data_IF_096026507836
#
_entry.id   IF_096026507836
#
_cell.length_a   1.000
_cell.length_b   1.000
_cell.length_c   1.000
_cell.angle_alpha   90.00
_cell.angle_beta   90.00
_cell.angle_gamma   90.00
#
_symmetry.space_group_name_H-M   'P 1'
#
loop_
_entity.id
_entity.type
_entity.pdbx_description
1 polymer ?
#
# COMPACT_ATOMS: atom_id res chain seq x y z
N UNK A 1 -44.94 14.64 -8.86
CA UNK A 1 -45.51 14.36 -7.52
C UNK A 1 -44.00 14.21 -7.28
N UNK A 2 -43.33 12.54 -7.83
CA UNK A 2 -41.81 12.36 -6.95
C UNK A 2 -41.03 13.61 -7.82
N UNK A 3 -40.87 14.08 -8.48
CA UNK A 3 -39.44 14.81 -8.37
C UNK A 3 -39.65 16.49 -7.91
N UNK A 4 -40.74 17.08 -7.29
CA UNK A 4 -41.21 17.59 -6.72
C UNK A 4 -40.89 17.31 -4.93
N UNK A 5 -40.29 16.14 -4.97
CA UNK A 5 -40.40 15.34 -3.73
C UNK A 5 -39.10 15.60 -3.42
N UNK A 6 -38.39 15.30 -4.38
CA UNK A 6 -36.75 15.15 -4.59
C UNK A 6 -36.31 16.70 -4.00
N UNK A 7 -36.64 17.80 -5.45
CA UNK A 7 -36.23 18.93 -5.04
C UNK A 7 -36.02 19.28 -3.92
N UNK A 8 -37.52 19.17 -3.14
CA UNK A 8 -37.62 19.78 -2.26
C UNK A 8 -36.60 18.64 -0.37
N UNK A 9 -36.50 17.86 -0.72
CA UNK A 9 -35.49 17.06 -0.38
C UNK A 9 -33.94 17.25 -0.16
N UNK A 10 -33.48 17.34 -1.43
CA UNK A 10 -32.47 18.36 -1.44
C UNK A 10 -32.36 19.46 -1.13
N UNK A 11 -33.28 20.57 -1.26
CA UNK A 11 -33.39 21.94 0.13
C UNK A 11 -33.16 21.91 1.00
N UNK A 12 -33.73 20.97 1.70
CA UNK A 12 -33.66 20.72 3.72
C UNK A 12 -32.34 19.98 3.88
N UNK A 13 -31.83 18.72 2.67
CA UNK A 13 -30.50 18.30 2.87
C UNK A 13 -29.31 19.67 2.65
N UNK A 14 -29.43 20.54 1.74
CA UNK A 14 -28.57 21.24 1.67
C UNK A 14 -28.67 22.09 3.05
N UNK A 15 -29.95 22.73 3.22
CA UNK A 15 -29.66 23.66 4.30
C UNK A 15 -29.23 22.51 5.82
N UNK A 16 -29.17 21.59 6.29
CA UNK A 16 -29.03 21.34 7.13
C UNK A 16 -27.60 20.88 7.14
N UNK A 17 -26.70 20.42 5.99
CA UNK A 17 -25.85 20.45 5.65
C UNK A 17 -24.88 21.54 6.06
N UNK A 18 -25.12 23.25 5.42
CA UNK A 18 -24.87 24.62 5.88
C UNK A 18 -25.15 24.61 7.19
N UNK A 19 -26.14 24.24 8.03
CA UNK A 19 -26.26 24.20 9.51
C UNK A 19 -25.12 23.53 10.38
N UNK A 20 -24.10 22.29 9.50
CA UNK A 20 -22.88 22.01 10.28
C UNK A 20 -23.38 20.67 10.54
N UNK A 21 -24.80 19.79 10.03
CA UNK A 21 -24.98 18.35 10.83
C UNK A 21 -24.11 17.50 9.64
N UNK A 22 -22.98 16.71 10.56
CA UNK A 22 -22.12 16.04 9.63
C UNK A 22 -23.03 14.60 8.71
N UNK A 23 -23.87 14.04 9.18
CA UNK A 23 -24.90 13.11 8.38
C UNK A 23 -25.24 14.41 6.99
N UNK A 24 -25.66 14.71 7.23
CA UNK A 24 -26.14 15.62 5.98
C UNK A 24 -24.82 16.33 5.32
N UNK A 25 -24.03 16.49 5.56
CA UNK A 25 -22.71 16.96 4.76
C UNK A 25 -21.95 16.03 4.37
N UNK A 26 -21.97 14.89 4.78
CA UNK A 26 -22.14 13.21 4.36
C UNK A 26 -22.62 12.70 3.25
N UNK A 27 -24.24 13.18 2.97
CA UNK A 27 -24.96 12.41 2.36
C UNK A 27 -25.08 13.33 1.29
N UNK A 28 -24.86 14.86 1.13
CA UNK A 28 -24.55 16.06 0.27
C UNK A 28 -23.69 15.41 -0.42
N UNK A 29 -22.31 15.42 0.01
CA UNK A 29 -21.20 14.93 -0.60
C UNK A 29 -20.74 13.26 -1.44
N UNK A 30 -21.80 13.11 -0.99
CA UNK A 30 -22.11 11.50 -1.61
C UNK A 30 -22.95 11.73 -2.68
N UNK A 31 -24.39 12.22 -2.72
CA UNK A 31 -24.89 12.83 -4.11
C UNK A 31 -24.20 13.59 -5.09
N UNK A 32 -23.47 14.15 -4.70
CA UNK A 32 -22.41 15.06 -5.47
C UNK A 32 -21.42 14.34 -6.17
N UNK A 33 -20.84 13.54 -5.08
CA UNK A 33 -19.94 12.69 -5.96
C UNK A 33 -20.50 11.64 -6.86
N UNK A 34 -21.66 10.81 -6.81
CA UNK A 34 -22.49 9.91 -7.56
C UNK A 34 -23.00 10.77 -8.89
N UNK A 35 -23.47 11.97 -8.84
CA UNK A 35 -24.33 12.67 -9.73
C UNK A 35 -25.52 12.12 -10.41
N UNK A 36 -26.08 10.92 -9.49
CA UNK A 36 -27.42 10.39 -9.62
C UNK A 36 -28.90 11.05 -9.32
N UNK A 37 -28.46 12.33 -8.38
CA UNK A 37 -30.03 13.03 -8.13
C UNK A 37 -29.65 14.46 -7.87
N UNK A 38 -28.66 14.74 -8.33
CA UNK A 38 -27.72 16.11 -8.41
C UNK A 38 -26.81 16.00 -9.47
N UNK A 39 -25.90 17.41 -10.13
CA UNK A 39 -25.44 16.92 -11.14
C UNK A 39 -23.80 16.95 -10.36
N UNK A 40 -23.05 16.14 -10.98
CA UNK A 40 -21.74 15.76 -10.48
C UNK A 40 -20.86 16.82 -10.08
N UNK A 41 -20.59 16.86 -8.91
CA UNK A 41 -19.14 18.31 -8.87
C UNK A 41 -18.30 17.55 -7.85
N UNK A 42 -17.28 17.27 -8.51
CA UNK A 42 -16.26 16.26 -7.06
C UNK A 42 -15.44 17.15 -6.34
N UNK A 43 -15.33 18.59 -6.57
CA UNK A 43 -15.05 19.67 -6.17
C UNK A 43 -15.52 19.75 -4.71
N UNK A 44 -17.29 20.44 -5.03
CA UNK A 44 -18.06 20.12 -3.70
C UNK A 44 -17.92 19.62 -3.22
N UNK A 45 -18.57 17.78 -3.65
CA UNK A 45 -18.20 16.57 -2.82
C UNK A 45 -17.18 16.69 -2.28
N UNK A 46 -15.57 16.49 -2.37
CA UNK A 46 -14.58 16.82 -1.38
C UNK A 46 -15.00 18.21 -0.44
N UNK A 47 -15.30 19.13 -0.45
CA UNK A 47 -15.43 19.67 0.25
C UNK A 47 -16.37 19.60 1.93
N UNK A 48 -17.32 18.81 1.11
CA UNK A 48 -18.90 18.52 2.10
C UNK A 48 -18.11 17.22 2.93
N UNK A 49 -17.21 16.44 2.25
CA UNK A 49 -16.65 15.46 2.91
C UNK A 49 -15.95 15.64 3.64
N UNK A 50 -14.96 16.42 3.44
CA UNK A 50 -14.04 17.52 4.36
C UNK A 50 -14.75 17.49 5.70
N UNK A 51 -15.43 18.61 5.22
CA UNK A 51 -16.32 19.27 6.35
C UNK A 51 -16.82 18.00 7.63
N UNK A 52 -17.58 16.91 7.00
CA UNK A 52 -18.11 15.72 7.84
C UNK A 52 -16.75 15.06 8.33
N UNK A 53 -15.80 15.08 7.96
CA UNK A 53 -14.59 14.33 8.28
C UNK A 53 -14.03 14.92 9.30
N UNK A 54 -13.89 16.51 9.42
CA UNK A 54 -13.62 17.26 10.62
C UNK A 54 -14.31 17.19 11.67
N UNK A 55 -15.74 16.53 11.53
CA UNK A 55 -16.79 15.79 12.33
C UNK A 55 -16.74 14.58 12.92
N UNK A 56 -15.26 13.55 12.60
CA UNK A 56 -14.71 12.39 12.86
C UNK A 56 -16.33 11.21 12.71
N UNK A 57 -16.74 11.83 11.39
CA UNK A 57 -17.55 11.07 10.34
C UNK A 57 -16.37 9.85 9.56
N UNK A 58 -16.88 8.57 9.75
CA UNK A 58 -15.35 7.51 9.26
C UNK A 58 -15.76 7.55 7.58
N UNK A 59 -16.91 7.76 7.30
CA UNK A 59 -17.37 6.98 6.12
C UNK A 59 -17.29 8.60 5.20
N UNK A 60 -17.01 9.96 5.27
CA UNK A 60 -16.99 10.88 4.97
C UNK A 60 -15.58 11.18 4.47
N UNK A 61 -14.73 10.44 5.73
CA UNK A 61 -13.16 10.53 5.54
C UNK A 61 -13.18 9.44 4.57
N UNK A 62 -13.29 8.77 4.69
CA UNK A 62 -12.92 7.38 3.79
C UNK A 62 -13.05 7.48 2.38
N UNK A 63 -14.44 8.31 2.03
CA UNK A 63 -15.08 8.72 0.98
C UNK A 63 -14.08 9.74 0.59
N UNK A 64 -13.86 10.97 1.23
CA UNK A 64 -12.43 12.09 0.99
C UNK A 64 -11.28 11.44 0.54
N UNK A 65 -10.55 10.44 1.40
CA UNK A 65 -9.71 9.83 0.90
C UNK A 65 -9.52 9.47 -0.20
N UNK A 66 -10.65 8.22 -0.41
CA UNK A 66 -11.01 7.85 -1.97
C UNK A 66 -10.88 8.84 -3.29
N UNK A 67 -11.84 9.70 -2.85
CA UNK A 67 -11.65 10.70 -4.01
C UNK A 67 -10.42 11.85 -4.62
N UNK A 68 -9.63 11.63 -3.31
CA UNK A 68 -8.36 12.75 -3.56
C UNK A 68 -7.58 11.53 -4.06
N UNK A 69 -7.97 10.41 -3.98
CA UNK A 69 -6.74 9.24 -4.41
C UNK A 69 -7.01 9.08 -5.97
N UNK A 70 -8.56 8.90 -6.10
CA UNK A 70 -8.99 8.81 -7.62
C UNK A 70 -9.27 9.77 -8.60
N UNK A 71 -9.67 10.56 -8.45
CA UNK A 71 -10.20 11.90 -9.14
C UNK A 71 -9.40 12.82 -9.56
N UNK A 72 -9.17 12.56 -10.96
CA UNK A 72 -7.59 13.41 -11.29
C UNK A 72 -7.85 14.92 -11.22
N UNK A 73 -9.16 15.46 -11.06
CA UNK A 73 -9.84 16.69 -11.04
C UNK A 73 -9.22 17.57 -9.53
N UNK A 74 -9.44 16.75 -8.13
CA UNK A 74 -8.63 17.13 -6.91
C UNK A 74 -7.44 16.30 -6.59
N UNK A 75 -6.93 15.01 -7.66
CA UNK A 75 -5.81 14.13 -6.86
C UNK A 75 -4.44 14.89 -6.22
N UNK A 76 -4.75 14.45 -4.91
CA UNK A 76 -3.69 14.67 -3.41
C UNK A 76 -3.36 13.66 -2.73
N UNK A 77 -2.50 12.91 -3.00
CA UNK A 77 -2.02 11.72 -2.16
C UNK A 77 -1.99 11.69 -0.72
N UNK A 78 -1.36 13.49 -0.59
CA UNK A 78 -1.09 13.43 1.40
C UNK A 78 -2.46 14.16 1.42
N UNK A 79 -3.78 14.34 0.98
CA UNK A 79 -4.98 14.56 1.54
C UNK A 79 -5.46 13.24 1.54
N UNK A 80 -5.34 12.61 0.60
CA UNK A 80 -6.14 10.85 0.69
C UNK A 80 -5.25 9.98 1.73
N UNK A 81 -4.10 10.50 2.43
CA UNK A 81 -3.69 9.87 3.20
C UNK A 81 -4.29 10.45 4.46
N UNK A 82 -4.25 12.05 4.69
CA UNK A 82 -4.49 12.18 6.01
C UNK A 82 -5.90 11.61 6.11
N UNK A 83 -7.07 11.85 4.77
CA UNK A 83 -8.32 11.87 5.31
C UNK A 83 -8.72 9.85 5.34
N UNK A 84 -7.96 8.77 5.29
CA UNK A 84 -7.95 7.88 5.42
C UNK A 84 -7.45 7.65 6.81
N UNK A 85 -6.17 8.03 6.90
CA UNK A 85 -5.94 8.12 8.40
C UNK A 85 -6.86 8.36 9.68
N UNK A 86 -7.79 9.72 9.24
CA UNK A 86 -9.05 9.96 10.26
C UNK A 86 -10.27 9.03 9.92
N UNK A 87 -10.29 8.17 8.99
CA UNK A 87 -11.21 7.22 8.75
C UNK A 87 -10.80 6.32 9.92
N UNK A 88 -8.95 5.30 9.54
CA UNK A 88 -9.10 3.99 10.15
C UNK A 88 -8.86 4.80 11.88
N UNK A 89 -8.75 5.89 12.13
CA UNK A 89 -8.69 6.41 13.75
C UNK A 89 -9.92 6.27 14.20
N UNK A 90 -11.51 6.50 13.35
CA UNK A 90 -12.44 6.45 13.68
C UNK A 90 -12.88 4.93 13.40
N UNK A 91 -12.25 3.94 13.24
CA UNK A 91 -12.56 2.69 12.65
C UNK A 91 -13.36 1.79 11.93
N UNK A 92 -12.94 2.68 10.63
CA UNK A 92 -13.20 2.36 8.88
C UNK A 92 -11.87 1.55 8.58
N UNK A 93 -12.01 0.02 8.47
CA UNK A 93 -11.70 -0.99 8.41
C UNK A 93 -10.61 -0.71 6.66
N UNK A 94 -11.77 -0.79 5.54
CA UNK A 94 -11.54 -0.01 4.43
C UNK A 94 -10.52 1.06 4.62
N UNK A 95 -10.15 1.97 5.44
CA UNK A 95 -9.68 3.12 5.13
C UNK A 95 -8.20 2.45 5.72
N UNK A 96 -8.39 1.52 6.77
CA UNK A 96 -6.54 0.63 6.89
C UNK A 96 -6.38 0.44 5.67
N UNK A 97 -7.16 -0.76 5.09
CA UNK A 97 -6.83 -1.65 4.15
C UNK A 97 -6.39 -0.80 2.86
N UNK A 98 -6.54 0.89 2.66
CA UNK A 98 -5.82 1.81 1.27
C UNK A 98 -4.87 1.97 2.67
N UNK A 99 -4.50 2.42 3.30
CA UNK A 99 -3.41 3.18 3.45
C UNK A 99 -2.30 1.75 3.06
N UNK A 100 -2.66 1.11 3.72
CA UNK A 100 -1.59 -0.56 3.73
C UNK A 100 -1.35 -0.36 2.39
N UNK A 101 -2.20 -0.76 1.59
CA UNK A 101 -1.93 -0.57 -0.03
C UNK A 101 -1.06 0.40 -0.48
N UNK A 102 -1.44 1.99 0.33
CA UNK A 102 -0.80 2.73 -0.74
C UNK A 102 0.62 2.70 -0.27
N UNK A 103 1.31 2.09 1.34
CA UNK A 103 3.04 2.20 1.39
C UNK A 103 3.31 0.92 1.18
N UNK A 104 2.33 -0.06 0.65
CA UNK A 104 2.48 -1.33 0.04
C UNK A 104 3.63 -0.99 -1.27
N UNK A 105 2.34 -0.48 -1.98
CA UNK A 105 2.93 -0.27 -3.53
C UNK A 105 3.57 0.88 -3.71
N UNK A 106 3.83 1.98 -3.08
CA UNK A 106 4.94 2.97 -2.99
C UNK A 106 4.78 3.65 -4.07
N UNK A 107 3.41 4.16 -5.22
CA UNK A 107 3.45 4.54 -6.65
C UNK A 107 3.69 6.27 -6.21
N UNK A 108 2.89 6.54 -5.40
CA UNK A 108 3.16 8.13 -5.33
C UNK A 108 3.39 8.59 -3.70
N UNK A 109 3.79 7.59 -2.98
CA UNK A 109 4.87 8.00 -1.98
C UNK A 109 5.97 6.52 -1.95
N UNK A 110 7.06 6.97 -0.90
CA UNK A 110 8.11 6.18 -0.67
C UNK A 110 7.16 4.76 -0.38
N UNK A 111 7.95 3.20 -0.63
CA UNK A 111 7.46 2.30 -0.11
C UNK A 111 7.94 2.10 1.49
N UNK A 112 6.68 2.10 2.41
CA UNK A 112 7.33 1.41 3.39
C UNK A 112 6.42 -0.11 3.77
N UNK A 113 7.28 -0.91 3.78
CA UNK A 113 6.38 -2.78 4.03
C UNK A 113 5.97 -2.68 5.52
N UNK A 114 6.72 -1.68 6.55
CA UNK A 114 6.27 -2.19 7.57
C UNK A 114 5.12 -1.15 8.24
N UNK A 115 4.98 0.15 8.26
CA UNK A 115 3.78 0.61 8.21
C UNK A 115 2.85 0.09 7.01
N UNK A 116 2.84 -0.52 5.98
CA UNK A 116 1.93 -1.41 5.11
C UNK A 116 1.13 -2.53 5.79
N UNK A 117 2.19 -3.21 5.99
CA UNK A 117 1.81 -4.38 7.05
C UNK A 117 1.02 -4.30 8.31
N UNK A 118 1.69 -2.93 9.29
CA UNK A 118 0.66 -2.42 10.10
C UNK A 118 -0.81 -2.47 9.78
N UNK A 119 -0.98 -1.50 8.85
CA UNK A 119 -2.21 -1.29 8.55
C UNK A 119 -3.15 -2.00 7.71
N UNK A 120 -2.52 -3.08 6.95
CA UNK A 120 -3.32 -4.58 6.59
C UNK A 120 -3.32 -5.17 7.81
N UNK A 121 -2.38 -5.42 8.97
CA UNK A 121 -2.83 -6.43 10.02
C UNK A 121 -4.24 -6.24 10.74
N UNK A 122 -4.18 -4.99 11.29
CA UNK A 122 -5.07 -3.32 11.67
C UNK A 122 -6.55 -4.05 11.02
N UNK A 123 -6.39 -4.11 9.72
CA UNK A 123 -7.65 -3.96 8.57
C UNK A 123 -8.44 -5.54 8.70
N UNK A 124 -7.31 -6.51 8.93
CA UNK A 124 -7.87 -7.74 8.92
C UNK A 124 -8.24 -7.90 10.30
N UNK A 125 -7.53 -7.69 11.04
CA UNK A 125 -8.53 -8.07 12.61
C UNK A 125 -9.82 -7.33 12.92
N UNK A 126 -9.88 -5.95 12.21
CA UNK A 126 -11.03 -5.44 12.34
C UNK A 126 -12.41 -6.07 10.88
N UNK A 127 -12.03 -7.57 10.26
CA UNK A 127 -12.91 -7.99 10.04
C UNK A 127 -12.46 -7.95 8.26
N UNK A 128 -11.75 -6.84 7.78
CA UNK A 128 -11.67 -6.62 6.23
C UNK A 128 -11.34 -7.84 5.89
N UNK A 129 -11.53 -8.57 4.88
CA UNK A 129 -11.58 -9.72 4.73
C UNK A 129 -10.17 -9.68 2.93
N UNK A 130 -9.99 -8.28 2.30
CA UNK A 130 -9.12 -8.00 1.63
C UNK A 130 -8.08 -8.52 2.13
N UNK A 131 -8.50 -7.32 3.27
CA UNK A 131 -6.59 -7.38 3.56
C UNK A 131 -6.01 -8.01 3.93
N UNK A 132 -6.83 -9.86 4.97
CA UNK A 132 -6.58 -10.63 5.07
C UNK A 132 -5.79 -11.77 4.01
N UNK A 133 -6.37 -11.43 3.04
CA UNK A 133 -6.06 -11.80 1.14
C UNK A 133 -5.17 -11.17 0.84
N UNK A 134 -4.39 -10.35 0.80
CA UNK A 134 -3.81 -9.32 0.44
C UNK A 134 -2.13 -10.12 1.33
N UNK A 135 -2.62 -9.65 3.19
CA UNK A 135 -1.62 -10.66 3.78
C UNK A 135 -1.09 -11.89 3.06
N UNK A 136 -2.10 -12.85 3.37
CA UNK A 136 -1.84 -14.06 2.76
C UNK A 136 -1.10 -14.03 1.01
N UNK A 137 -1.37 -13.29 0.43
CA UNK A 137 -0.64 -13.57 -0.78
C UNK A 137 0.65 -12.90 -0.52
N UNK A 138 0.97 -11.92 0.07
CA UNK A 138 2.74 -11.45 0.14
C UNK A 138 3.38 -12.47 1.02
N UNK A 139 2.89 -13.34 1.98
CA UNK A 139 3.05 -14.34 2.44
C UNK A 139 3.51 -15.27 1.94
N UNK A 140 2.86 -15.84 0.88
CA UNK A 140 3.20 -16.84 -0.24
C UNK A 140 4.21 -16.67 -1.05
N UNK A 141 3.99 -15.42 -1.71
CA UNK A 141 4.87 -14.70 -2.01
C UNK A 141 6.36 -14.18 -2.19
N UNK A 142 5.83 -14.20 -0.88
CA UNK A 142 7.34 -14.00 -0.18
C UNK A 142 8.52 -15.23 -0.10
N UNK A 143 7.72 -16.58 0.54
CA UNK A 143 8.27 -17.54 0.47
C UNK A 143 8.62 -17.85 -0.44
N UNK A 144 7.73 -18.31 -1.80
CA UNK A 144 7.85 -19.05 -3.42
C UNK A 144 9.30 -17.78 -3.49
N UNK A 145 9.79 -16.42 -3.43
CA UNK A 145 10.50 -15.98 -3.92
C UNK A 145 11.75 -16.24 -3.31
N UNK A 146 11.69 -16.87 -1.78
CA UNK A 146 13.12 -17.41 -1.21
C UNK A 146 12.99 -19.14 -0.89
N UNK A 147 12.12 -19.42 -1.34
CA UNK A 147 12.58 -20.82 -2.10
C UNK A 147 13.21 -20.92 -3.62
N UNK A 148 13.11 -20.39 -4.46
CA UNK A 148 13.39 -19.82 -5.79
C UNK A 148 15.27 -19.52 -5.51
N UNK A 149 14.90 -18.60 -4.80
CA UNK A 149 16.61 -17.71 -4.08
C UNK A 149 17.43 -18.86 -3.85
N UNK A 150 16.78 -20.12 -3.31
CA UNK A 150 17.64 -21.06 -2.51
C UNK A 150 17.75 -22.06 -3.71
N UNK A 151 16.94 -22.33 -4.72
CA UNK A 151 17.06 -23.14 -5.65
C UNK A 151 18.20 -22.58 -6.58
N UNK A 152 18.21 -21.15 -7.37
CA UNK A 152 19.12 -20.83 -7.46
C UNK A 152 20.49 -21.00 -6.80
N UNK A 153 20.82 -20.74 -5.39
CA UNK A 153 21.66 -21.05 -4.60
C UNK A 153 22.07 -22.29 -4.96
N UNK A 154 21.48 -23.01 -4.83
CA UNK A 154 21.91 -24.77 -4.84
C UNK A 154 22.15 -24.93 -6.21
N UNK A 155 21.39 -24.33 -7.33
CA UNK A 155 21.82 -25.07 -8.76
C UNK A 155 23.41 -24.38 -9.20
N UNK A 156 24.05 -23.12 -8.62
CA UNK A 156 24.90 -22.36 -8.44
C UNK A 156 26.31 -22.94 -7.73
N UNK A 157 25.75 -23.61 -6.67
CA UNK A 157 26.62 -24.38 -5.55
C UNK A 157 26.92 -25.63 -6.44
N UNK A 158 25.62 -26.84 -7.14
CA UNK A 158 26.09 -27.72 -7.77
C UNK A 158 26.77 -27.77 -8.90
N UNK A 159 26.79 -26.23 -9.71
CA UNK A 159 27.81 -26.13 -11.26
C UNK A 159 29.36 -25.83 -10.68
N UNK A 160 29.13 -25.46 -9.40
CA UNK A 160 30.50 -24.92 -9.20
C UNK A 160 31.59 -26.05 -8.73
N UNK A 161 30.85 -27.25 -8.41
CA UNK A 161 31.37 -28.74 -7.38
C UNK A 161 31.40 -29.15 -8.78
N UNK A 162 30.42 -29.00 -10.11
CA UNK A 162 31.01 -30.16 -11.05
C UNK A 162 31.95 -29.40 -11.87
N UNK A 163 32.29 -28.42 -11.97
CA UNK A 163 33.39 -27.86 -12.79
C UNK A 163 34.53 -28.17 -11.43
N UNK A 164 34.39 -28.05 -10.39
CA UNK A 164 35.74 -28.52 -9.91
C UNK A 164 36.16 -29.49 -9.75
N UNK A 165 34.90 -30.94 -10.12
CA UNK A 165 35.40 -32.40 -10.53
C UNK A 165 35.60 -32.52 -11.63
N UNK A 166 35.23 -31.49 -12.61
CA UNK A 166 35.77 -31.49 -13.57
C UNK A 166 37.44 -31.46 -13.87
N UNK A 167 37.26 -30.22 -13.16
CA UNK A 167 39.30 -29.53 -13.67
C UNK A 167 40.02 -30.61 -12.76
N UNK A 168 39.67 -31.27 -11.67
CA UNK A 168 40.50 -32.28 -10.69
C UNK A 168 40.18 -33.68 -11.78
N UNK A 169 39.51 -33.86 -12.47
CA UNK A 169 39.76 -35.28 -13.52
C UNK A 169 40.34 -35.08 -14.42
N UNK A 170 40.34 -33.18 -15.38
CA UNK A 170 41.59 -32.86 -16.78
C UNK A 170 43.11 -32.74 -15.62
N UNK A 171 43.44 -32.77 -14.64
CA UNK A 171 44.26 -32.60 -13.93
C UNK A 171 44.47 -30.86 -14.40
N UNK A 172 43.90 -29.88 -14.23
CA UNK A 172 43.50 -28.21 -14.21
C UNK A 172 43.52 -27.87 -12.78
N UNK A 173 44.58 -27.02 -12.29
CA UNK A 173 44.03 -26.23 -11.21
C UNK A 173 42.94 -25.14 -11.05
N UNK A 174 41.73 -25.23 -10.49
CA UNK A 174 40.94 -24.73 -10.31
C UNK A 174 41.30 -23.33 -10.71
N UNK A 175 40.43 -22.77 -11.52
CA UNK A 175 40.41 -21.17 -11.65
C UNK A 175 40.13 -20.09 -10.38
N UNK A 176 39.15 -20.79 -9.67
CA UNK A 176 38.90 -20.41 -7.99
C UNK A 176 39.44 -20.66 -7.35
N UNK A 177 40.02 -21.71 -6.83
CA UNK A 177 41.36 -21.72 -6.08
C UNK A 177 42.27 -20.93 -6.22
N UNK A 178 43.14 -20.87 -7.63
CA UNK A 178 43.50 -19.85 -8.15
C UNK A 178 43.28 -18.22 -7.32
N UNK A 179 42.04 -17.65 -7.60
CA UNK A 179 41.59 -16.66 -7.51
C UNK A 179 41.62 -16.43 -5.75
N UNK A 180 41.26 -17.77 -4.69
CA UNK A 180 40.94 -17.61 -3.83
C UNK A 180 42.31 -17.46 -2.85
N UNK A 181 43.08 -18.25 -3.34
CA UNK A 181 44.68 -18.50 -2.81
C UNK A 181 45.25 -16.82 -2.87
N UNK A 182 45.24 -16.34 -4.11
CA UNK A 182 45.96 -14.71 -4.19
C UNK A 182 45.19 -13.73 -3.73
N UNK A 183 43.65 -13.61 -3.41
CA UNK A 183 43.02 -12.83 -2.56
C UNK A 183 43.76 -13.02 -0.91
N UNK A 184 43.73 -14.40 -0.50
CA UNK A 184 44.20 -15.02 0.93
C UNK A 184 45.44 -14.59 0.90
N UNK A 185 46.40 -14.47 -0.02
CA UNK A 185 47.48 -14.11 0.45
C UNK A 185 48.30 -12.47 0.02
N UNK A 186 47.06 -11.64 -0.72
CA UNK A 186 46.92 -10.11 -1.08
C UNK A 186 46.78 -9.79 0.48
N UNK A 187 46.06 -10.48 1.14
CA UNK A 187 45.37 -10.11 2.40
C UNK A 187 46.54 -10.57 3.80
N UNK A 188 47.32 -11.69 3.64
CA UNK A 188 48.40 -11.73 4.22
C UNK A 188 49.52 -10.38 4.56
N UNK A 189 49.63 -10.13 3.17
CA UNK A 189 50.59 -9.18 2.97
C UNK A 189 50.22 -8.11 3.75
N UNK A 190 48.88 -7.64 3.15
CA UNK A 190 48.19 -6.21 4.18
C UNK A 190 48.57 -5.92 5.26
N UNK A 191 48.27 -7.52 6.31
CA UNK A 191 48.52 -7.57 7.75
C UNK A 191 49.70 -8.13 8.65
N UNK A 192 51.10 -7.70 7.35
CA UNK A 192 52.33 -7.87 7.63
C UNK A 192 52.52 -9.87 8.34
N UNK A 193 51.76 -10.41 8.22
CA UNK A 193 51.81 -12.26 8.51
C UNK A 193 52.87 -12.25 7.58
N UNK A 194 54.04 -12.72 8.20
CA UNK A 194 55.25 -13.33 7.41
C UNK A 194 55.24 -14.60 7.71
N UNK A 195 55.00 -15.54 6.99
CA UNK A 195 55.67 -16.77 7.40
C UNK A 195 57.04 -16.54 8.70
#
# INVERSE_FOLDING_TARGET
>A
ILAQNIDEAVRLLNRSASKGFAPAQFILGRLLYKGEVMPKDIKKAAEWLDRAAAQKNPYAAYLAGKIYLTEDEVKDIQKAIRSFKIAAENGNDYAEYQLGKIYLYGKDVPRDTDTAMYYLQLAAEHGNQYAAQLIHSIRVNGNWTAALASLRLLGHMARVIHNRLEDERKGRENNIDRKLRRKIEEKKQAHGLKQ
#
